data_IF_421870815212
#
_entry.id   IF_421870815212
#
_cell.length_a   1.000
_cell.length_b   1.000
_cell.length_c   1.000
_cell.angle_alpha   90.00
_cell.angle_beta   90.00
_cell.angle_gamma   90.00
#
_symmetry.space_group_name_H-M   'P 1'
#
loop_
_entity.id
_entity.type
_entity.pdbx_description
1 polymer ?
#
# COMPACT_ATOMS: atom_id res chain seq x y z
N UNK A 1 -2.95 -5.75 42.49
CA UNK A 1 -3.96 -5.50 41.20
C UNK A 1 -3.13 -5.73 40.26
N UNK A 2 -2.88 -7.14 39.03
CA UNK A 2 -2.38 -7.30 37.52
C UNK A 2 -3.13 -6.61 36.76
N UNK A 3 -2.36 -5.11 36.49
CA UNK A 3 -3.24 -4.54 35.36
C UNK A 3 -3.20 -5.50 34.34
N UNK A 4 -4.15 -5.95 33.67
CA UNK A 4 -4.52 -6.68 32.78
C UNK A 4 -4.56 -5.99 31.26
N UNK A 5 -3.60 -5.74 30.70
CA UNK A 5 -3.46 -5.45 29.10
C UNK A 5 -3.40 -6.38 28.54
N UNK A 6 -3.69 -5.72 26.85
CA UNK A 6 -3.14 -6.48 25.54
C UNK A 6 -1.80 -7.71 26.10
N UNK A 7 -0.72 -6.28 26.21
CA UNK A 7 0.81 -7.14 26.38
C UNK A 7 0.90 -7.96 27.56
N UNK A 8 0.51 -7.64 28.41
CA UNK A 8 0.39 -8.53 29.93
C UNK A 8 -0.32 -10.10 29.44
N UNK A 9 -1.82 -10.05 29.13
CA UNK A 9 -2.23 -11.04 28.60
C UNK A 9 -1.67 -11.92 27.60
N UNK A 10 -0.99 -11.34 26.49
CA UNK A 10 0.14 -12.16 25.46
C UNK A 10 1.17 -12.82 25.55
N UNK A 11 1.77 -12.02 26.79
CA UNK A 11 3.08 -12.32 27.83
C UNK A 11 2.23 -13.88 28.43
N UNK A 12 1.60 -13.71 29.29
CA UNK A 12 0.87 -14.74 30.19
C UNK A 12 0.59 -15.96 29.79
N UNK A 13 0.16 -15.89 27.90
CA UNK A 13 -0.34 -17.12 27.24
C UNK A 13 1.09 -17.57 26.77
N UNK A 14 1.98 -17.04 26.11
CA UNK A 14 3.26 -17.02 25.62
C UNK A 14 4.10 -17.96 27.12
N UNK A 15 3.84 -17.28 28.44
CA UNK A 15 4.70 -17.80 29.50
C UNK A 15 4.31 -19.47 30.12
N UNK A 16 2.53 -19.51 29.84
CA UNK A 16 1.95 -20.51 31.14
C UNK A 16 1.31 -21.71 30.06
N UNK A 17 1.97 -22.29 29.31
CA UNK A 17 2.13 -23.11 28.49
C UNK A 17 1.81 -24.34 28.84
N UNK A 18 0.43 -25.17 28.85
CA UNK A 18 0.68 -26.33 29.23
C UNK A 18 -0.06 -27.43 28.25
N UNK A 19 0.20 -28.84 28.64
CA UNK A 19 -0.66 -30.07 27.82
C UNK A 19 -1.92 -29.70 27.24
N UNK A 20 -2.99 -28.77 27.57
CA UNK A 20 -4.32 -28.53 27.20
C UNK A 20 -4.13 -27.54 26.15
N UNK A 21 -3.14 -26.63 25.87
CA UNK A 21 -2.92 -25.48 25.24
C UNK A 21 -2.18 -26.19 24.04
N UNK A 22 -1.79 -27.65 24.13
CA UNK A 22 -1.09 -28.41 23.03
C UNK A 22 -1.78 -28.68 22.25
N UNK A 23 -2.89 -29.31 23.40
CA UNK A 23 -3.71 -30.42 22.64
C UNK A 23 -4.94 -29.35 21.58
N UNK A 24 -5.12 -27.99 22.08
CA UNK A 24 -6.02 -27.30 21.22
C UNK A 24 -5.25 -26.62 20.46
N UNK A 25 -3.73 -26.73 20.14
CA UNK A 25 -3.34 -26.26 18.40
C UNK A 25 -3.09 -27.61 17.71
N UNK A 26 -3.25 -28.89 18.16
CA UNK A 26 -3.30 -30.05 17.35
C UNK A 26 -4.77 -29.77 17.12
N UNK A 27 -6.08 -29.87 17.63
CA UNK A 27 -7.01 -29.59 17.28
C UNK A 27 -7.29 -28.42 15.80
N UNK A 28 -6.85 -27.55 16.16
CA UNK A 28 -6.92 -26.37 15.20
C UNK A 28 -5.87 -26.39 13.73
N UNK A 29 -5.02 -27.60 14.03
CA UNK A 29 -4.51 -28.18 12.47
C UNK A 29 -5.51 -29.33 12.27
N UNK A 30 -6.30 -30.26 12.61
CA UNK A 30 -7.44 -31.32 12.22
C UNK A 30 -8.31 -30.27 11.35
N UNK A 31 -8.72 -29.20 10.80
CA UNK A 31 -9.60 -28.69 10.61
C UNK A 31 -11.22 -29.22 11.18
N UNK A 32 -11.22 -29.28 12.17
CA UNK A 32 -12.57 -29.81 12.36
C UNK A 32 -13.32 -29.11 12.96
N UNK A 33 -14.63 -28.67 12.09
CA UNK A 33 -15.45 -27.83 12.20
C UNK A 33 -15.93 -27.89 13.93
N UNK A 34 -16.31 -26.84 14.85
CA UNK A 34 -17.16 -26.46 15.94
C UNK A 34 -18.12 -27.90 16.35
N UNK A 35 -17.58 -28.75 16.80
CA UNK A 35 -18.55 -29.30 17.90
C UNK A 35 -18.38 -29.08 19.22
N UNK A 36 -19.00 -27.64 19.72
CA UNK A 36 -18.88 -27.47 21.13
C UNK A 36 -19.98 -26.70 21.22
N UNK A 37 -20.59 -26.32 22.32
CA UNK A 37 -21.70 -25.00 23.01
C UNK A 37 -21.08 -23.76 22.58
N UNK A 38 -22.03 -23.01 22.02
CA UNK A 38 -21.84 -22.14 21.48
C UNK A 38 -21.22 -21.33 22.80
N UNK A 39 -20.74 -20.42 22.67
CA UNK A 39 -20.51 -19.19 24.06
C UNK A 39 -20.77 -18.22 23.60
N UNK A 40 -21.64 -17.42 24.96
CA UNK A 40 -22.34 -16.52 24.63
C UNK A 40 -21.50 -15.24 25.07
N UNK A 41 -20.46 -14.98 24.30
CA UNK A 41 -19.99 -13.38 24.58
C UNK A 41 -20.46 -12.21 24.73
N UNK A 42 -20.48 -11.67 26.21
CA UNK A 42 -20.65 -10.23 26.08
C UNK A 42 -19.93 -8.87 26.09
N UNK A 43 -20.04 -8.27 24.82
CA UNK A 43 -19.80 -7.28 24.30
C UNK A 43 -19.60 -5.94 25.04
N UNK A 44 -18.86 -5.14 25.88
CA UNK A 44 -18.84 -3.68 25.48
C UNK A 44 -19.89 -2.77 24.43
N UNK A 45 -20.58 -1.94 24.51
CA UNK A 45 -21.47 -1.46 22.91
C UNK A 45 -20.31 -1.33 22.31
N UNK A 46 -19.24 0.18 21.79
CA UNK A 46 -18.59 0.25 21.50
C UNK A 46 -17.94 -0.91 20.73
N UNK A 47 -17.34 -2.14 21.68
CA UNK A 47 -16.79 -3.31 21.05
C UNK A 47 -17.41 -3.77 20.03
N UNK A 48 -18.90 -3.98 20.68
CA UNK A 48 -19.73 -4.45 19.58
C UNK A 48 -19.87 -4.10 17.98
N UNK A 49 -20.34 -2.98 18.44
CA UNK A 49 -20.75 -2.01 17.45
C UNK A 49 -19.31 -1.58 16.26
N UNK A 50 -18.09 -1.47 16.73
CA UNK A 50 -16.45 -2.01 16.17
C UNK A 50 -16.62 -3.92 15.41
N UNK A 51 -16.44 -4.64 16.00
CA UNK A 51 -17.15 -6.05 15.69
C UNK A 51 -18.20 -6.01 14.62
N UNK A 52 -19.22 -5.11 14.73
CA UNK A 52 -20.16 -5.44 13.87
C UNK A 52 -19.90 -4.86 12.61
N UNK A 53 -19.62 -3.27 12.62
CA UNK A 53 -18.98 -2.67 11.53
C UNK A 53 -17.96 -3.58 11.05
N UNK A 54 -17.03 -3.75 11.15
CA UNK A 54 -15.69 -4.39 10.68
C UNK A 54 -16.31 -6.02 9.72
N UNK A 55 -16.94 -7.17 10.45
CA UNK A 55 -17.51 -8.06 9.82
C UNK A 55 -18.36 -7.64 8.20
N UNK A 56 -19.31 -6.87 9.15
CA UNK A 56 -19.79 -5.71 7.39
C UNK A 56 -19.30 -5.52 6.48
N UNK A 57 -18.01 -4.88 6.96
CA UNK A 57 -17.01 -4.53 5.83
C UNK A 57 -16.90 -5.78 4.93
N UNK A 58 -16.14 -7.14 5.90
CA UNK A 58 -15.85 -8.42 4.96
C UNK A 58 -16.60 -9.17 4.71
N UNK A 59 -18.19 -8.78 5.04
CA UNK A 59 -19.30 -9.37 4.26
C UNK A 59 -18.94 -11.14 5.53
N UNK A 60 -18.80 -10.84 6.34
CA UNK A 60 -18.67 -12.03 7.52
C UNK A 60 -19.84 -11.76 8.03
N UNK A 61 -19.73 -13.14 9.07
CA UNK A 61 -20.58 -12.77 10.58
C UNK A 61 -19.18 -12.43 11.69
N UNK A 62 -20.16 -11.76 12.28
CA UNK A 62 -19.17 -11.46 13.80
C UNK A 62 -18.71 -12.38 14.42
N UNK A 63 -19.51 -13.48 14.65
CA UNK A 63 -19.06 -14.70 14.97
C UNK A 63 -17.77 -15.58 14.55
N UNK A 64 -17.77 -15.21 13.24
CA UNK A 64 -16.91 -15.53 12.25
C UNK A 64 -15.69 -14.68 12.35
N UNK A 65 -15.81 -13.31 12.68
CA UNK A 65 -14.39 -12.38 12.53
C UNK A 65 -14.11 -12.42 13.81
N UNK A 66 -14.55 -13.30 15.20
CA UNK A 66 -14.12 -13.64 16.40
C UNK A 66 -13.24 -14.79 16.34
N UNK A 67 -13.82 -15.75 15.93
CA UNK A 67 -12.76 -16.61 15.81
C UNK A 67 -11.74 -16.73 14.82
N UNK A 68 -11.65 -15.89 13.61
CA UNK A 68 -10.40 -15.72 13.03
C UNK A 68 -9.19 -14.77 14.06
N UNK A 69 -10.23 -13.64 14.75
CA UNK A 69 -8.69 -13.29 15.64
C UNK A 69 -8.28 -13.92 16.55
N UNK A 70 -9.56 -14.75 17.24
CA UNK A 70 -8.68 -15.78 18.11
C UNK A 70 -7.70 -17.05 17.62
N UNK A 71 -8.10 -17.44 16.97
CA UNK A 71 -7.23 -18.54 15.94
C UNK A 71 -6.39 -17.78 15.56
N UNK A 72 -5.82 -16.23 15.16
CA UNK A 72 -4.92 -15.50 15.03
C UNK A 72 -3.87 -15.43 16.21
N UNK A 73 -4.37 -14.76 16.87
CA UNK A 73 -4.11 -14.93 18.36
C UNK A 73 -3.26 -16.41 18.78
N UNK A 74 -4.23 -17.56 18.77
CA UNK A 74 -3.43 -18.73 19.02
C UNK A 74 -2.11 -19.43 18.41
N UNK A 75 -2.38 -19.07 17.20
CA UNK A 75 -1.21 -19.27 16.69
C UNK A 75 0.05 -18.33 16.31
N UNK A 76 -0.10 -16.67 16.43
CA UNK A 76 1.27 -16.43 16.80
C UNK A 76 1.57 -16.55 18.17
N UNK A 77 0.73 -16.32 19.67
CA UNK A 77 1.16 -17.13 20.35
C UNK A 77 1.92 -18.47 21.40
N UNK A 78 1.03 -19.31 20.55
CA UNK A 78 1.91 -20.77 20.80
C UNK A 78 2.51 -21.19 20.12
N UNK A 79 2.74 -21.04 18.45
CA UNK A 79 2.96 -20.98 17.45
C UNK A 79 3.87 -20.39 16.08
N UNK A 80 4.98 -20.08 16.87
CA UNK A 80 5.03 -18.49 16.29
C UNK A 80 6.34 -18.79 15.20
N UNK A 81 6.39 -19.96 14.88
CA UNK A 81 7.33 -20.75 13.66
C UNK A 81 6.51 -20.78 12.54
N UNK A 82 5.52 -21.69 13.36
CA UNK A 82 4.61 -21.91 11.77
C UNK A 82 3.92 -20.50 11.59
N UNK A 83 3.50 -19.89 12.31
CA UNK A 83 3.01 -18.32 12.28
C UNK A 83 3.67 -17.22 10.91
N UNK A 84 5.18 -17.84 11.49
CA UNK A 84 5.84 -17.21 10.13
C UNK A 84 5.92 -18.00 8.46
N UNK A 85 5.49 -19.11 8.53
CA UNK A 85 5.19 -19.94 7.39
C UNK A 85 3.79 -19.49 6.91
N UNK A 86 3.08 -19.08 8.00
CA UNK A 86 1.50 -18.92 7.59
C UNK A 86 1.67 -17.49 6.93
N UNK A 87 2.33 -16.50 7.50
CA UNK A 87 2.43 -15.22 6.85
C UNK A 87 2.88 -15.02 5.52
N UNK A 88 3.78 -15.90 4.79
CA UNK A 88 4.53 -15.75 3.78
C UNK A 88 3.41 -15.95 3.00
N UNK A 89 2.21 -17.33 2.81
CA UNK A 89 1.01 -17.48 2.17
C UNK A 89 0.50 -16.18 2.20
N UNK A 90 -0.19 -15.63 3.31
CA UNK A 90 -0.93 -14.56 3.32
C UNK A 90 -0.62 -13.18 2.96
N UNK A 91 0.56 -13.12 3.55
CA UNK A 91 1.34 -11.79 2.55
C UNK A 91 0.84 -12.11 0.88
N UNK A 92 1.35 -13.46 0.19
CA UNK A 92 1.32 -13.24 -0.74
C UNK A 92 0.01 -12.90 -1.39
N UNK A 93 -0.94 -13.63 -0.52
CA UNK A 93 -2.54 -13.39 -1.46
C UNK A 93 -2.71 -11.45 -0.99
N UNK A 94 -2.74 -11.35 0.00
CA UNK A 94 -2.35 -9.94 0.24
C UNK A 94 -2.33 -9.10 -0.92
N UNK A 95 -1.03 -9.32 -1.29
CA UNK A 95 -0.19 -8.55 -2.08
C UNK A 95 -0.97 -8.94 -3.39
N UNK A 96 -1.12 -10.07 -3.87
CA UNK A 96 -2.46 -10.11 -5.32
C UNK A 96 -4.10 -9.21 -5.16
N UNK A 97 -4.30 -9.82 -4.00
CA UNK A 97 -5.76 -8.90 -3.46
C UNK A 97 -5.84 -7.39 -3.33
N UNK A 98 -4.57 -6.64 -2.28
CA UNK A 98 -4.96 -5.18 -2.83
C UNK A 98 -3.99 -4.67 -4.16
N UNK A 99 -3.30 -5.84 -5.12
CA UNK A 99 -3.63 -5.11 -6.44
C UNK A 99 -4.62 -5.26 -7.34
N UNK A 100 -5.73 -5.93 -7.00
CA UNK A 100 -7.00 -6.39 -7.64
C UNK A 100 -6.67 -7.78 -8.52
N UNK A 101 -6.00 -8.71 -8.49
CA UNK A 101 -5.87 -9.71 -9.33
C UNK A 101 -6.82 -10.51 -8.94
N UNK A 102 -7.77 -11.52 -9.93
CA UNK A 102 -8.37 -12.53 -9.79
C UNK A 102 -6.82 -13.76 -9.83
N UNK A 103 -7.77 -14.34 -9.32
CA UNK A 103 -7.25 -16.08 -9.41
C UNK A 103 -6.23 -16.91 -10.50
N UNK A 104 -7.58 -16.26 -11.38
CA UNK A 104 -6.56 -16.28 -12.80
C UNK A 104 -5.74 -15.08 -13.35
N UNK A 105 -5.81 -14.38 -13.16
CA UNK A 105 -4.47 -13.03 -13.34
C UNK A 105 -3.35 -13.69 -12.35
N UNK A 106 -3.80 -13.97 -11.64
CA UNK A 106 -2.13 -14.58 -10.07
C UNK A 106 -1.44 -16.26 -11.39
N UNK A 107 -2.33 -17.22 -11.40
CA UNK A 107 -2.17 -18.23 -12.21
C UNK A 107 -1.45 -17.74 -13.51
N UNK A 108 -1.58 -16.70 -14.61
CA UNK A 108 -1.25 -15.95 -15.76
C UNK A 108 0.02 -15.58 -15.19
N UNK A 109 0.06 -14.54 -14.36
CA UNK A 109 1.24 -13.98 -13.82
C UNK A 109 2.37 -14.99 -13.42
N UNK A 110 2.32 -16.00 -12.65
CA UNK A 110 3.22 -16.92 -12.18
C UNK A 110 3.31 -18.42 -13.59
N UNK A 111 2.92 -18.16 -14.57
CA UNK A 111 3.01 -19.12 -15.40
C UNK A 111 4.60 -19.67 -15.72
N UNK A 112 5.42 -18.33 -15.77
CA UNK A 112 7.24 -19.31 -16.09
C UNK A 112 7.47 -19.69 -14.29
N UNK A 113 6.80 -19.64 -13.46
CA UNK A 113 7.17 -20.79 -12.63
C UNK A 113 6.21 -22.01 -12.32
N UNK A 114 5.45 -22.34 -13.09
CA UNK A 114 4.73 -23.34 -13.24
C UNK A 114 3.53 -23.46 -12.30
N UNK A 115 3.16 -22.22 -11.65
CA UNK A 115 2.48 -22.05 -10.57
C UNK A 115 1.00 -21.48 -11.27
N UNK A 116 -0.24 -22.79 -11.86
CA UNK A 116 -1.19 -22.54 -12.16
C UNK A 116 -2.47 -22.76 -11.43
N UNK A 117 -3.91 -23.17 -11.37
CA UNK A 117 -4.73 -22.94 -10.46
C UNK A 117 -5.06 -23.98 -9.81
N UNK A 118 -4.60 -25.62 -9.75
CA UNK A 118 -4.57 -26.41 -9.33
C UNK A 118 -3.14 -26.58 -8.49
N UNK A 119 -2.01 -25.25 -8.26
CA UNK A 119 -1.11 -25.52 -7.18
C UNK A 119 -1.76 -24.02 -6.27
N UNK A 120 -2.41 -22.72 -7.04
CA UNK A 120 -3.29 -21.76 -6.13
C UNK A 120 -4.53 -22.61 -5.30
N UNK A 121 -4.81 -23.67 -5.30
CA UNK A 121 -6.40 -23.84 -5.15
C UNK A 121 -5.59 -24.56 -3.67
N UNK A 122 -4.62 -24.84 -3.61
CA UNK A 122 -4.00 -25.44 -2.45
C UNK A 122 -2.60 -25.39 -1.64
N UNK A 123 -3.15 -24.78 -0.03
CA UNK A 123 -2.17 -23.91 0.30
C UNK A 123 -0.94 -24.61 0.66
N UNK A 124 -0.90 -25.67 0.79
CA UNK A 124 0.33 -26.27 0.69
C UNK A 124 1.15 -26.63 -0.45
N UNK A 125 0.94 -26.73 -1.06
CA UNK A 125 1.44 -26.43 -2.69
C UNK A 125 1.94 -25.01 -3.09
N UNK A 126 0.61 -24.28 -3.08
CA UNK A 126 1.35 -22.98 -3.12
C UNK A 126 2.31 -22.51 -2.42
N UNK A 127 2.91 -22.96 -1.07
CA UNK A 127 3.96 -22.77 -0.18
C UNK A 127 5.04 -23.22 -0.74
N UNK A 128 5.00 -24.80 -1.44
CA UNK A 128 5.94 -25.45 -1.78
C UNK A 128 6.60 -24.51 -3.02
N UNK A 129 6.04 -24.02 -3.91
CA UNK A 129 6.49 -22.91 -4.68
C UNK A 129 6.82 -21.45 -4.52
N UNK A 130 6.10 -21.03 -3.17
CA UNK A 130 6.95 -19.35 -3.05
C UNK A 130 8.22 -19.44 -2.05
N UNK A 131 9.50 -19.58 -2.88
CA UNK A 131 10.62 -19.90 -2.79
C UNK A 131 10.98 -18.84 -2.70
N UNK A 132 12.84 -18.28 -2.08
CA UNK A 132 12.94 -16.87 -1.90
C UNK A 132 13.41 -16.46 -3.63
N UNK A 133 13.94 -16.79 -4.51
CA UNK A 133 13.95 -16.82 -5.39
C UNK A 133 12.27 -16.31 -6.27
N UNK A 134 11.30 -16.65 -6.45
CA UNK A 134 9.97 -16.37 -6.40
C UNK A 134 9.56 -15.16 -5.43
N UNK A 135 9.50 -15.19 -4.31
CA UNK A 135 9.56 -13.91 -3.28
C UNK A 135 10.24 -13.09 -3.95
N UNK A 136 11.60 -13.08 -3.94
CA UNK A 136 12.35 -11.56 -4.49
C UNK A 136 11.87 -11.18 -5.81
N UNK A 137 11.44 -12.03 -6.85
CA UNK A 137 10.79 -11.63 -8.15
C UNK A 137 9.79 -11.08 -7.88
N UNK A 138 8.75 -11.54 -7.02
CA UNK A 138 7.52 -10.91 -6.75
C UNK A 138 7.61 -9.19 -5.45
N UNK A 139 8.97 -9.24 -5.05
CA UNK A 139 9.15 -8.22 -4.70
C UNK A 139 9.69 -7.06 -5.58
N UNK A 140 10.44 -7.66 -6.56
CA UNK A 140 10.89 -6.86 -7.70
C UNK A 140 9.62 -6.18 -8.46
N UNK A 141 8.33 -7.11 -8.90
CA UNK A 141 7.08 -6.36 -9.70
C UNK A 141 6.59 -5.95 -9.26
N UNK A 142 6.03 -6.26 -7.84
CA UNK A 142 5.79 -5.37 -6.96
C UNK A 142 6.56 -3.93 -5.97
N UNK A 143 7.48 -4.18 -6.01
CA UNK A 143 7.97 -2.51 -5.59
C UNK A 143 7.88 -3.09 -4.16
N UNK A 144 7.59 -4.02 -3.10
CA UNK A 144 7.77 -4.02 -2.09
C UNK A 144 9.23 -4.73 -1.38
N UNK A 145 9.14 -4.94 0.36
CA UNK A 145 10.49 -5.62 0.86
C UNK A 145 10.31 -6.79 0.70
N UNK A 146 10.90 -7.76 0.43
CA UNK A 146 11.43 -9.00 0.64
C UNK A 146 11.28 -9.71 1.54
N UNK A 147 11.82 -8.84 2.85
CA UNK A 147 11.86 -9.29 4.03
C UNK A 147 10.15 -9.61 4.72
N UNK A 148 9.56 -8.29 4.02
CA UNK A 148 8.19 -8.55 4.32
C UNK A 148 7.19 -9.65 3.70
N UNK A 149 7.45 -10.29 2.61
CA UNK A 149 7.01 -11.30 1.97
C UNK A 149 7.54 -12.77 2.62
N UNK A 150 8.64 -12.75 3.15
CA UNK A 150 9.27 -13.78 3.58
C UNK A 150 8.66 -13.93 5.36
N UNK A 151 7.77 -12.89 5.66
CA UNK A 151 7.43 -13.04 7.29
C UNK A 151 8.03 -12.17 7.91
N UNK A 152 9.38 -11.58 7.60
CA UNK A 152 10.84 -10.95 9.08
C UNK A 152 10.71 -10.16 9.26
N UNK A 153 9.53 -9.18 8.14
CA UNK A 153 9.68 -8.13 8.36
C UNK A 153 8.29 -7.29 8.54
N UNK A 154 7.51 -6.46 9.73
CA UNK A 154 6.16 -5.91 8.93
C UNK A 154 6.04 -5.02 8.02
N UNK A 155 6.73 -4.41 8.13
CA UNK A 155 6.54 -3.10 6.75
C UNK A 155 6.87 -3.94 5.13
N UNK A 156 5.87 -3.55 4.45
CA UNK A 156 5.69 -3.88 3.54
C UNK A 156 6.94 -3.04 2.30
N UNK A 157 6.84 -1.49 2.65
CA UNK A 157 7.49 -0.33 1.62
C UNK A 157 7.91 0.48 3.08
N UNK A 158 9.39 0.96 2.81
CA UNK A 158 9.99 2.29 3.64
C UNK A 158 9.56 3.20 2.81
N UNK A 159 8.78 4.37 3.25
CA UNK A 159 8.09 5.10 3.01
C UNK A 159 9.62 6.32 3.22
N UNK A 160 10.05 7.01 1.54
CA UNK A 160 11.44 7.80 1.46
C UNK A 160 10.97 9.57 2.02
N UNK A 161 11.63 9.77 2.98
CA UNK A 161 11.86 11.02 3.36
C UNK A 161 12.37 11.94 2.67
N UNK A 162 11.78 12.89 1.42
CA UNK A 162 12.45 13.70 0.89
C UNK A 162 12.82 14.94 1.27
N UNK A 163 13.86 15.30 1.41
CA UNK A 163 14.14 16.97 2.08
C UNK A 163 14.11 17.78 1.16
N UNK A 164 13.94 17.59 0.15
CA UNK A 164 13.93 18.59 -1.42
C UNK A 164 13.41 18.03 -2.26
N UNK A 165 12.21 18.53 -3.26
CA UNK A 165 11.15 18.38 -4.55
C UNK A 165 12.17 18.05 -5.54
N UNK A 166 13.21 18.30 -5.89
CA UNK A 166 14.52 17.89 -6.88
C UNK A 166 15.09 16.49 -6.99
N UNK A 167 14.77 16.16 -5.62
CA UNK A 167 14.80 14.55 -5.44
C UNK A 167 13.83 13.31 -6.01
N UNK A 168 12.84 13.66 -5.47
CA UNK A 168 11.55 13.50 -6.09
C UNK A 168 11.43 13.69 -8.11
N UNK A 169 12.15 14.57 -8.55
CA UNK A 169 12.54 14.96 -9.96
C UNK A 169 13.29 14.10 -10.29
N UNK A 170 14.85 13.76 -9.36
CA UNK A 170 15.83 12.92 -9.95
C UNK A 170 15.52 11.58 -10.15
N UNK A 171 14.10 11.10 -8.98
CA UNK A 171 13.96 9.70 -9.37
C UNK A 171 12.98 10.11 -10.34
N UNK A 172 11.62 10.81 -10.98
CA UNK A 172 11.07 10.09 -11.59
C UNK A 172 11.85 10.33 -13.46
N UNK A 173 12.94 10.89 -13.18
CA UNK A 173 14.32 11.38 -14.27
C UNK A 173 14.90 10.22 -14.57
N UNK A 174 14.99 9.11 -13.79
CA UNK A 174 15.77 8.58 -13.58
C UNK A 174 15.05 6.92 -13.88
N UNK A 175 13.43 7.05 -13.32
CA UNK A 175 12.48 5.82 -14.03
C UNK A 175 12.49 6.14 -15.19
N UNK A 176 12.12 7.14 -15.81
CA UNK A 176 11.88 7.77 -16.98
C UNK A 176 13.05 6.79 -18.06
N UNK A 177 14.62 7.14 -17.56
CA UNK A 177 15.68 6.50 -18.67
C UNK A 177 15.35 5.26 -18.72
N UNK A 178 15.11 4.44 -17.20
CA UNK A 178 14.77 3.07 -17.56
C UNK A 178 14.31 2.26 -18.20
N UNK A 179 13.36 2.79 -18.65
CA UNK A 179 12.19 2.38 -19.47
C UNK A 179 11.72 3.67 -20.68
N UNK A 180 12.52 3.19 -22.11
CA UNK A 180 12.83 3.21 -23.66
C UNK A 180 11.37 2.81 -24.05
N UNK A 181 10.78 1.93 -24.00
CA UNK A 181 9.23 1.22 -24.71
C UNK A 181 7.83 2.41 -24.97
N UNK A 182 8.27 2.51 -26.31
CA UNK A 182 6.69 2.92 -26.78
C UNK A 182 5.39 2.94 -26.02
N UNK A 183 5.22 2.31 -25.44
CA UNK A 183 4.10 1.84 -24.91
C UNK A 183 3.88 2.09 -23.79
N UNK A 184 2.73 3.46 -24.22
CA UNK A 184 1.75 4.71 -23.54
C UNK A 184 1.79 4.17 -21.83
N UNK A 185 1.32 2.74 -21.53
CA UNK A 185 0.97 1.99 -20.27
C UNK A 185 2.18 2.45 -19.69
N UNK A 186 3.57 2.56 -20.01
CA UNK A 186 4.56 2.08 -19.06
C UNK A 186 4.42 3.44 -18.61
N UNK A 187 4.44 4.36 -18.55
CA UNK A 187 4.22 5.93 -18.61
C UNK A 187 4.66 6.19 -16.80
N UNK A 188 5.23 6.54 -15.90
CA UNK A 188 4.35 7.04 -14.62
C UNK A 188 3.80 8.18 -14.63
N UNK A 189 2.41 7.72 -13.62
CA UNK A 189 1.70 8.33 -13.06
C UNK A 189 2.62 9.48 -11.66
N UNK A 190 1.94 10.17 -11.10
CA UNK A 190 2.66 10.88 -10.21
C UNK A 190 1.03 11.96 -9.21
N UNK A 191 0.89 11.07 -8.00
CA UNK A 191 0.39 11.25 -7.32
C UNK A 191 0.45 11.87 -5.41
N UNK A 192 0.13 13.05 -5.83
CA UNK A 192 0.53 14.02 -3.92
C UNK A 192 -0.94 14.13 -3.65
N UNK A 193 -0.46 13.76 -2.47
CA UNK A 193 -1.35 13.55 -1.50
C UNK A 193 -1.31 14.37 -0.36
N UNK A 194 -2.24 15.47 0.32
CA UNK A 194 -2.15 15.97 1.82
C UNK A 194 -3.17 15.52 2.76
N UNK A 195 -3.17 15.71 3.83
CA UNK A 195 -3.81 15.30 4.92
C UNK A 195 -4.55 16.43 4.84
N UNK A 196 -6.26 15.80 4.97
CA UNK A 196 -7.66 16.48 5.25
C UNK A 196 -7.82 17.45 6.86
N UNK A 197 -7.54 18.54 6.40
CA UNK A 197 -7.50 19.12 7.77
C UNK A 197 -8.92 19.36 8.38
N UNK A 198 -9.96 18.90 8.18
CA UNK A 198 -11.03 18.99 8.92
C UNK A 198 -11.24 18.49 10.52
N UNK A 199 -10.04 18.46 11.18
CA UNK A 199 -9.93 18.66 12.38
C UNK A 199 -9.91 20.08 13.28
N UNK A 200 -10.75 20.90 13.80
CA UNK A 200 -10.87 21.99 14.47
C UNK A 200 -10.31 23.16 14.39
N UNK A 201 -10.40 23.69 14.02
CA UNK A 201 -10.64 25.44 14.46
C UNK A 201 -9.62 26.09 14.50
N UNK A 202 -8.37 26.01 14.29
CA UNK A 202 -6.97 26.79 14.47
C UNK A 202 -5.62 25.93 13.14
N UNK A 203 -6.00 26.61 12.35
CA UNK A 203 -4.96 26.14 10.77
C UNK A 203 -3.92 26.93 11.59
N UNK A 204 -2.79 26.10 12.21
CA UNK A 204 -1.44 25.97 12.38
C UNK A 204 -0.78 25.65 10.88
N UNK A 205 0.06 26.43 10.23
CA UNK A 205 0.63 26.03 9.00
C UNK A 205 1.90 25.50 9.61
N UNK A 206 2.16 24.55 10.77
CA UNK A 206 2.99 23.88 10.99
C UNK A 206 3.28 22.91 9.91
N UNK A 207 3.87 22.52 9.30
CA UNK A 207 4.18 20.77 8.71
C UNK A 207 3.38 20.27 7.99
N UNK A 208 3.35 21.22 7.09
CA UNK A 208 2.63 20.27 5.70
C UNK A 208 3.06 19.52 4.55
N UNK A 209 3.25 18.13 4.67
CA UNK A 209 4.08 16.93 4.19
C UNK A 209 3.29 16.65 3.30
N UNK A 210 3.76 16.93 2.11
CA UNK A 210 3.02 16.04 0.60
C UNK A 210 3.20 14.92 0.51
N UNK A 211 2.85 13.96 0.57
CA UNK A 211 3.35 12.20 0.36
C UNK A 211 2.77 12.38 -1.23
N UNK A 212 3.91 11.74 -2.07
CA UNK A 212 4.42 11.73 -3.09
C UNK A 212 4.06 10.23 -3.84
N UNK A 213 3.30 9.46 -4.33
CA UNK A 213 3.22 8.33 -5.28
C UNK A 213 3.54 8.52 -6.51
N UNK A 214 4.62 7.92 -7.16
CA UNK A 214 5.15 7.91 -8.26
C UNK A 214 4.55 5.93 -8.35
N UNK A 215 3.79 5.78 -9.56
CA UNK A 215 2.72 4.90 -10.24
C UNK A 215 3.06 4.42 -11.21
N UNK A 216 3.24 3.12 -11.41
CA UNK A 216 3.28 3.04 -12.87
C UNK A 216 2.74 1.42 -12.96
N UNK A 217 2.25 1.39 -14.74
CA UNK A 217 1.91 -0.19 -14.86
C UNK A 217 2.92 -0.54 -15.36
N UNK A 218 2.64 -1.97 -15.26
CA UNK A 218 4.38 -3.40 -15.75
C UNK A 218 3.15 -4.11 -16.10
N UNK A 219 3.69 -4.71 -17.18
CA UNK A 219 3.27 -6.02 -17.89
C UNK A 219 4.14 -7.02 -17.38
N UNK A 220 3.78 -8.59 -16.71
CA UNK A 220 4.42 -9.28 -16.41
C UNK A 220 3.88 -10.67 -17.15
N UNK A 221 3.90 -11.59 -17.86
CA UNK A 221 3.30 -12.86 -18.42
C UNK A 221 1.56 -12.48 -18.95
N UNK A 222 1.67 -11.05 -19.70
CA UNK A 222 0.65 -10.55 -20.81
C UNK A 222 -0.87 -10.39 -19.09
N UNK A 223 -0.09 -10.28 -18.22
CA UNK A 223 -1.05 -9.52 -16.82
C UNK A 223 -0.40 -8.35 -16.31
N UNK A 224 -1.00 -7.56 -16.42
CA UNK A 224 -0.72 -5.86 -16.72
C UNK A 224 -1.13 -5.53 -14.97
N UNK A 225 0.24 -5.10 -14.18
CA UNK A 225 -0.53 -4.67 -12.51
C UNK A 225 0.25 -3.56 -12.46
N UNK A 226 -0.57 -2.60 -11.64
CA UNK A 226 -0.36 -1.12 -11.17
C UNK A 226 0.26 -0.97 -10.08
N UNK A 227 1.47 -0.59 -9.60
CA UNK A 227 2.83 -0.85 -8.91
C UNK A 227 3.16 0.92 -8.05
N UNK A 228 3.04 0.79 -7.30
CA UNK A 228 3.81 2.18 -6.41
C UNK A 228 5.25 2.41 -6.52
N UNK A 229 5.97 2.67 -7.16
CA UNK A 229 7.46 1.95 -7.42
C UNK A 229 7.78 3.32 -6.64
N UNK A 230 7.43 4.26 -6.43
CA UNK A 230 8.30 5.13 -5.18
C UNK A 230 7.06 5.78 -3.80
N UNK A 231 7.08 5.48 -3.09
CA UNK A 231 6.62 6.15 -1.95
C UNK A 231 7.17 7.36 -0.79
N UNK A 232 6.85 8.49 -0.69
CA UNK A 232 7.54 9.48 0.03
C UNK A 232 6.72 10.37 0.55
N UNK A 233 7.53 11.31 1.27
CA UNK A 233 6.49 12.94 1.70
C UNK A 233 8.19 14.11 1.58
N UNK A 234 7.42 14.89 1.52
CA UNK A 234 8.38 15.63 1.06
C UNK A 234 7.45 17.45 1.80
N UNK A 235 8.55 18.57 2.31
CA UNK A 235 7.82 19.28 2.98
C UNK A 235 7.20 19.89 1.67
N UNK A 236 6.10 21.04 2.25
CA UNK A 236 5.56 21.71 1.14
C UNK A 236 5.62 23.39 1.81
N UNK A 237 5.75 23.75 2.93
CA UNK A 237 5.61 24.79 3.21
C UNK A 237 6.56 25.91 3.67
N UNK A 238 6.98 27.19 3.63
CA UNK A 238 7.83 28.03 3.82
C UNK A 238 8.85 28.00 2.31
N UNK A 239 10.18 27.78 2.66
CA UNK A 239 11.47 28.07 1.41
C UNK A 239 10.71 26.70 0.59
N UNK A 240 10.02 25.78 0.86
CA UNK A 240 9.46 24.88 0.11
C UNK A 240 8.25 25.22 -0.70
N UNK A 241 7.37 26.03 -0.93
CA UNK A 241 6.53 26.46 -1.36
C UNK A 241 7.06 26.89 -2.82
N UNK A 242 8.30 28.06 -3.20
CA UNK A 242 8.69 27.92 -4.52
C UNK A 242 9.36 26.31 -5.12
N UNK A 243 9.71 25.63 -4.46
CA UNK A 243 10.09 24.30 -4.71
C UNK A 243 8.74 23.18 -5.07
N UNK A 244 7.64 23.66 -4.69
CA UNK A 244 6.62 22.57 -5.03
C UNK A 244 5.65 23.34 -6.22
N UNK A 245 5.81 24.62 -6.39
CA UNK A 245 5.31 25.56 -7.28
C UNK A 245 6.55 24.99 -8.76
N UNK A 246 7.59 25.31 -8.67
CA UNK A 246 8.64 24.67 -9.70
C UNK A 246 8.10 23.22 -10.20
N UNK A 247 8.25 22.32 -9.16
CA UNK A 247 7.73 20.98 -9.45
C UNK A 247 6.46 20.89 -10.14
N UNK A 248 5.33 21.54 -9.76
CA UNK A 248 3.69 21.40 -10.42
C UNK A 248 4.12 21.64 -11.89
N UNK A 249 4.84 23.33 -12.16
CA UNK A 249 5.49 23.69 -13.42
C UNK A 249 5.74 22.58 -13.85
N UNK A 250 6.95 21.79 -13.77
CA UNK A 250 7.50 20.72 -14.10
C UNK A 250 6.73 19.65 -14.87
N UNK A 251 5.55 19.10 -13.53
CA UNK A 251 5.05 17.72 -14.02
C UNK A 251 3.68 18.07 -14.86
N UNK A 252 3.59 19.34 -15.10
CA UNK A 252 2.89 19.96 -16.16
C UNK A 252 3.32 19.85 -17.51
N UNK A 253 4.33 20.29 -17.78
CA UNK A 253 5.33 20.56 -18.54
C UNK A 253 5.52 18.97 -19.15
N UNK A 254 6.16 18.25 -18.63
CA UNK A 254 6.38 16.62 -18.79
C UNK A 254 4.91 16.17 -18.96
N UNK A 255 3.60 16.51 -18.49
CA UNK A 255 2.37 15.62 -18.46
C UNK A 255 1.66 16.16 -20.10
N UNK A 256 1.84 17.20 -20.58
CA UNK A 256 2.32 18.13 -22.03
C UNK A 256 3.04 17.62 -22.91
N UNK A 257 4.13 17.23 -22.81
CA UNK A 257 5.06 16.44 -23.53
C UNK A 257 5.03 15.06 -23.47
N UNK A 258 3.24 14.52 -23.13
CA UNK A 258 3.20 12.96 -22.98
C UNK A 258 4.20 12.36 -22.45
N UNK A 259 5.13 12.77 -21.46
CA UNK A 259 6.33 11.48 -20.78
C UNK A 259 5.87 11.04 -19.38
N UNK A 260 4.43 12.12 -18.96
CA UNK A 260 3.87 11.46 -18.15
C UNK A 260 2.66 11.10 -18.26
N UNK A 261 1.78 9.62 -17.67
CA UNK A 261 0.55 9.53 -18.26
C UNK A 261 -0.26 10.15 -17.26
N UNK A 262 -0.28 10.42 -16.17
CA UNK A 262 -1.60 11.47 -15.33
C UNK A 262 -0.47 11.74 -13.82
N UNK A 263 -1.18 13.38 -13.68
CA UNK A 263 -0.90 13.83 -12.67
C UNK A 263 -2.17 14.51 -11.90
N UNK A 264 -2.29 13.90 -11.04
CA UNK A 264 -3.45 14.25 -9.91
C UNK A 264 -2.58 14.62 -8.43
N UNK A 265 -3.76 15.17 -7.56
CA UNK A 265 -3.62 15.77 -5.90
C UNK A 265 -4.57 15.18 -5.44
N UNK A 266 -4.76 15.06 -4.28
CA UNK A 266 -5.85 13.89 -3.15
C UNK A 266 -5.78 14.82 -2.12
N UNK A 267 -6.81 15.03 -1.02
CA UNK A 267 -6.73 15.13 0.03
C UNK A 267 -7.07 13.66 0.84
N UNK A 268 -6.59 13.20 1.80
CA UNK A 268 -6.51 12.20 2.97
C UNK A 268 -6.85 12.26 4.41
N UNK A 269 -7.46 11.57 5.00
CA UNK A 269 -7.69 11.19 6.15
C UNK A 269 -5.91 10.94 6.54
N UNK A 270 -5.85 11.59 8.00
CA UNK A 270 -4.46 11.25 8.75
C UNK A 270 -4.33 10.56 9.38
N UNK A 271 -5.19 9.25 9.42
CA UNK A 271 -5.53 8.04 10.04
C UNK A 271 -4.92 6.96 8.49
N UNK A 272 -5.03 7.21 7.71
CA UNK A 272 -4.55 6.48 6.50
C UNK A 272 -3.32 6.80 5.97
N UNK A 273 -2.86 8.34 6.44
CA UNK A 273 -1.26 8.99 6.06
C UNK A 273 -0.37 7.94 7.23
N UNK A 274 -0.95 8.25 8.49
CA UNK A 274 0.30 7.26 9.39
C UNK A 274 0.45 5.82 9.19
N UNK A 275 -1.22 5.11 8.62
CA UNK A 275 -0.97 4.07 8.70
C UNK A 275 0.24 3.76 7.54
N UNK A 276 0.06 4.61 6.35
CA UNK A 276 1.23 4.53 5.30
C UNK A 276 3.22 4.72 6.12
N UNK A 277 2.50 5.94 6.97
CA UNK A 277 4.05 6.36 7.67
C UNK A 277 4.40 5.05 8.19
N UNK A 278 3.59 4.56 9.02
CA UNK A 278 4.19 3.52 10.19
C UNK A 278 4.31 2.06 9.28
N UNK A 279 3.81 1.82 7.55
CA UNK A 279 4.21 0.82 7.02
C UNK A 279 3.30 -0.26 7.55
N UNK A 280 2.03 -0.08 7.82
CA UNK A 280 0.80 -0.85 8.08
C UNK A 280 0.12 -1.39 6.62
N UNK A 281 0.44 -0.70 6.05
CA UNK A 281 -0.91 -0.81 4.73
C UNK A 281 0.25 -0.73 3.24
N UNK A 282 -0.37 -1.63 2.55
CA UNK A 282 0.32 -0.92 1.17
C UNK A 282 -0.25 -0.39 0.20
N UNK A 283 1.50 0.77 -0.33
CA UNK A 283 0.78 1.87 -1.13
C UNK A 283 -0.24 1.88 -2.30
N UNK A 284 0.08 0.90 -2.75
CA UNK A 284 -1.21 0.67 -3.81
C UNK A 284 -2.86 0.51 -3.10
N UNK A 285 -3.40 -0.15 -1.97
CA UNK A 285 -4.06 -0.18 -1.36
C UNK A 285 -4.44 1.11 -1.05
N UNK A 286 -3.57 2.14 -0.47
CA UNK A 286 -3.96 3.34 0.42
C UNK A 286 -4.34 4.35 -1.24
N UNK A 287 -3.68 4.41 -1.63
CA UNK A 287 -3.67 4.86 -3.02
C UNK A 287 -4.92 4.57 -3.98
N UNK A 288 -5.73 3.68 -4.09
CA UNK A 288 -6.57 2.99 -4.49
C UNK A 288 -8.04 4.01 -3.45
N UNK A 289 -7.89 3.62 -2.01
CA UNK A 289 -8.76 4.19 -1.30
C UNK A 289 -8.72 5.96 -1.38
N UNK A 290 -7.61 6.90 -1.56
CA UNK A 290 -7.94 8.21 -1.78
C UNK A 290 -8.48 8.24 -3.11
N UNK A 291 -8.07 7.62 -4.76
CA UNK A 291 -9.05 7.77 -5.46
C UNK A 291 -10.38 7.70 -5.72
N UNK A 292 -10.80 6.86 -4.58
CA UNK A 292 -12.29 5.90 -4.33
C UNK A 292 -13.00 7.49 -3.80
N UNK A 293 -12.38 7.96 -2.78
CA UNK A 293 -13.20 9.75 -2.46
C UNK A 293 -13.72 10.31 -3.50
N UNK A 294 -12.79 10.28 -4.69
CA UNK A 294 -12.81 11.54 -6.11
C UNK A 294 -13.55 10.90 -7.29
N UNK A 295 -14.00 9.94 -7.14
CA UNK A 295 -14.96 9.44 -8.30
C UNK A 295 -16.12 10.55 -8.53
N UNK A 296 -16.33 10.95 -9.85
CA UNK A 296 -17.31 11.81 -10.58
C UNK A 296 -18.85 10.58 -10.32
N UNK A 297 -19.83 11.14 -10.38
CA UNK A 297 -20.55 10.29 -10.65
C UNK A 297 -20.93 9.74 -11.89
N UNK A 298 -19.82 10.35 -12.99
CA UNK A 298 -19.38 9.40 -14.26
C UNK A 298 -18.54 8.28 -14.33
N UNK A 299 -17.92 8.07 -13.17
CA UNK A 299 -16.97 7.01 -12.70
C UNK A 299 -15.22 7.36 -13.66
N UNK A 300 -15.87 8.19 -14.19
CA UNK A 300 -14.06 9.50 -14.21
C UNK A 300 -13.78 9.89 -13.23
N UNK A 301 -12.01 10.37 -13.23
CA UNK A 301 -11.03 11.15 -11.94
C UNK A 301 -10.95 12.47 -13.60
N UNK A 302 -11.81 14.02 -12.54
CA UNK A 302 -11.14 14.90 -13.19
C UNK A 302 -9.80 15.24 -12.60
N UNK A 303 -8.90 15.88 -13.77
CA UNK A 303 -8.05 16.01 -12.93
C UNK A 303 -7.83 17.34 -11.60
N UNK A 304 -7.22 16.81 -10.59
CA UNK A 304 -8.10 17.91 -8.99
C UNK A 304 -6.81 18.24 -9.14
N UNK A 305 -6.17 19.81 -9.14
CA UNK A 305 -5.17 20.55 -8.38
C UNK A 305 -5.71 21.20 -7.02
N UNK A 306 -5.48 21.06 -5.72
CA UNK A 306 -6.09 21.07 -4.35
C UNK A 306 -6.53 22.66 -4.38
N UNK A 307 -5.64 23.58 -4.83
CA UNK A 307 -6.18 25.01 -4.37
C UNK A 307 -5.70 26.09 -6.14
N UNK A 308 -6.66 26.80 -6.29
CA UNK A 308 -6.29 27.34 -7.35
C UNK A 308 -4.94 28.23 -7.44
N UNK A 309 -4.37 28.72 -5.65
CA UNK A 309 -3.37 29.11 -5.99
C UNK A 309 -2.05 28.34 -6.60
N UNK A 310 -2.17 27.02 -6.17
CA UNK A 310 -1.33 26.14 -6.89
C UNK A 310 -1.79 25.42 -8.07
N UNK A 311 -2.82 25.62 -8.30
CA UNK A 311 -3.22 25.26 -9.88
C UNK A 311 -2.55 26.44 -10.65
N UNK A 312 -1.83 27.73 -10.60
CA UNK A 312 -1.85 28.70 -11.53
C UNK A 312 0.21 27.84 -12.11
N UNK A 313 0.65 27.48 -10.21
CA UNK A 313 1.90 27.01 -11.41
C UNK A 313 1.84 25.99 -12.43
N UNK A 314 0.95 24.77 -12.15
CA UNK A 314 0.33 23.67 -12.49
C UNK A 314 0.17 24.98 -14.31
N UNK A 315 -0.80 25.46 -14.15
CA UNK A 315 -1.71 25.54 -15.91
C UNK A 315 -0.55 26.42 -16.58
N UNK A 316 0.05 27.28 -15.75
CA UNK A 316 1.59 28.93 -16.34
C UNK A 316 2.47 28.15 -16.16
N UNK A 317 3.23 27.33 -16.17
CA UNK A 317 4.60 26.81 -16.09
C UNK A 317 5.76 27.83 -16.49
N UNK A 318 5.76 28.73 -17.11
CA UNK A 318 6.48 29.32 -17.62
C UNK A 318 7.21 30.35 -16.80
N UNK A 319 5.30 31.28 -15.96
CA UNK A 319 5.85 32.01 -15.06
C UNK A 319 6.50 31.60 -13.60
N UNK A 320 6.26 30.21 -13.18
CA UNK A 320 6.39 29.92 -12.09
C UNK A 320 7.52 28.58 -11.89
N UNK A 321 8.14 28.10 -12.85
CA UNK A 321 9.11 27.27 -13.45
C UNK A 321 10.55 28.43 -12.83
N UNK A 322 11.67 27.97 -12.14
CA UNK A 322 13.07 28.71 -11.83
C UNK A 322 14.07 28.31 -13.18
N UNK A 323 14.56 28.79 -13.27
CA UNK A 323 16.21 28.54 -14.67
C UNK A 323 16.96 27.29 -14.21
N UNK A 324 17.25 26.62 -12.84
CA UNK A 324 17.60 24.98 -12.25
C UNK A 324 16.30 24.30 -13.06
N UNK A 325 15.25 24.36 -12.85
CA UNK A 325 14.07 23.26 -13.16
C UNK A 325 14.03 23.22 -14.45
N UNK A 326 13.78 24.95 -15.19
CA UNK A 326 13.48 24.67 -16.48
C UNK A 326 14.74 24.10 -17.28
N UNK A 327 15.82 23.56 -16.69
CA UNK A 327 17.18 23.10 -17.45
C UNK A 327 17.19 22.29 -17.17
N UNK A 328 16.81 21.18 -15.77
CA UNK A 328 16.08 20.03 -15.73
C UNK A 328 15.34 19.42 -16.39
N UNK A 329 13.95 20.26 -16.70
CA UNK A 329 12.91 19.40 -17.64
C UNK A 329 13.44 19.07 -19.36
N UNK A 330 14.13 20.50 -19.42
CA UNK A 330 14.90 20.61 -21.34
C UNK A 330 15.67 19.31 -20.90
N UNK A 331 16.84 18.61 -20.00
CA UNK A 331 17.14 17.56 -20.14
C UNK A 331 15.83 16.28 -20.34
N UNK A 332 15.19 16.17 -19.43
CA UNK A 332 14.05 15.44 -19.35
C UNK A 332 13.53 14.89 -20.92
N UNK A 333 12.73 15.91 -21.12
CA UNK A 333 12.64 16.27 -22.86
C UNK A 333 13.27 16.09 -23.94
N UNK A 334 14.52 16.37 -23.90
CA UNK A 334 15.21 15.80 -24.89
C UNK A 334 16.04 14.25 -24.87
N UNK A 335 15.48 14.01 -23.72
CA UNK A 335 15.31 11.65 -23.42
C UNK A 335 14.05 11.61 -24.52
N UNK A 336 13.15 11.82 -24.29
CA UNK A 336 11.60 11.45 -25.12
C UNK A 336 11.71 12.07 -26.53
N UNK A 337 12.90 12.98 -27.92
CA UNK A 337 12.70 12.48 -28.76
C UNK A 337 13.82 11.76 -29.75
N UNK A 338 14.00 11.15 -28.78
CA UNK A 338 15.16 9.98 -29.53
C UNK A 338 14.37 8.24 -29.48
#
# INVERSE_FOLDING_TARGET
MNRLNITSILASIITERDENMQQLVAQLSDGKKTSGSPIAIRFKPAVRDFVTLVSGRLGISSAELVNILVEGIMRETLIPRQAVITHIHERFWLLMDEHRLSVLDVARLLSDWNIGLSVLESRERTMDYLTAPLLKQLSDWFCVSTRWLEGSDPRPVYLTAFSEWMQVAMIIKKRIQEYTSDDNLTRPDIFLVRENQYTSGDIKDESGHVFIFIRRYKTVNNTTIRVVECIGHCPSSGAYKTQLNSFLSMSNILFRAHILNSFDTFYASGYLLDALREGKILPAAALWEIQKLQRTESGKFSQNIWTEEEREPFLFPEEFITPEWSKFVSQITALNIK
#
